data_IF_783194063865
#
_entry.id   IF_783194063865
#
_cell.length_a   1.000
_cell.length_b   1.000
_cell.length_c   1.000
_cell.angle_alpha   90.00
_cell.angle_beta   90.00
_cell.angle_gamma   90.00
#
_symmetry.space_group_name_H-M   'P 1'
#
loop_
_entity.id
_entity.type
_entity.pdbx_description
1 polymer ?
#
# COMPACT_ATOMS: atom_id res chain seq x y z
N UNK A 1 15.72 -17.29 12.18
CA UNK A 1 17.03 -16.90 12.50
C UNK A 1 16.95 -16.58 13.79
N UNK A 2 18.14 -15.99 14.93
CA UNK A 2 17.45 -15.27 15.80
C UNK A 2 18.57 -14.37 15.88
N UNK A 3 18.88 -13.20 15.81
CA UNK A 3 19.50 -12.00 15.45
C UNK A 3 19.84 -12.17 16.72
N UNK A 4 21.56 -11.92 16.40
CA UNK A 4 22.69 -11.81 18.18
C UNK A 4 22.80 -10.43 18.40
N UNK A 5 22.59 -9.18 17.96
CA UNK A 5 23.14 -7.97 17.70
C UNK A 5 22.16 -7.02 17.60
N UNK A 6 22.79 -6.27 18.15
CA UNK A 6 21.69 -4.90 18.29
C UNK A 6 21.63 -3.87 17.74
N UNK A 7 20.87 -3.15 16.92
CA UNK A 7 20.59 -2.29 15.76
C UNK A 7 20.76 -1.11 16.49
N UNK A 8 20.65 0.57 16.04
CA UNK A 8 20.02 1.42 15.68
C UNK A 8 19.60 2.26 14.93
N UNK A 9 18.63 3.17 15.02
CA UNK A 9 18.23 4.33 14.11
C UNK A 9 17.59 5.26 14.27
N UNK A 10 17.62 6.60 13.44
CA UNK A 10 16.20 7.53 13.84
C UNK A 10 15.07 7.17 13.33
N UNK A 11 13.83 6.95 14.04
CA UNK A 11 12.76 6.58 14.38
C UNK A 11 11.88 8.05 13.61
N UNK A 12 12.42 8.99 13.57
CA UNK A 12 11.73 10.21 12.98
C UNK A 12 12.57 10.68 11.68
N UNK A 13 11.32 11.50 11.41
CA UNK A 13 11.77 12.22 9.67
C UNK A 13 13.20 13.08 10.30
N UNK A 14 13.80 13.13 9.82
CA UNK A 14 15.57 13.54 9.60
C UNK A 14 15.28 15.15 9.00
N UNK A 15 14.44 15.89 10.03
CA UNK A 15 14.30 17.70 9.67
C UNK A 15 14.13 18.04 11.45
N UNK A 16 14.44 19.40 11.07
CA UNK A 16 14.38 20.06 12.60
C UNK A 16 12.97 20.37 13.27
N UNK A 17 12.52 19.53 14.23
CA UNK A 17 11.02 19.63 14.71
C UNK A 17 11.75 19.48 16.58
N UNK A 18 10.64 19.26 17.17
CA UNK A 18 10.82 19.82 18.52
C UNK A 18 10.98 18.56 19.35
N UNK A 19 11.08 17.23 18.56
CA UNK A 19 11.50 16.15 19.40
C UNK A 19 11.66 14.93 18.18
N UNK A 20 12.72 14.34 18.60
CA UNK A 20 13.66 13.35 17.80
C UNK A 20 13.43 12.24 18.50
N UNK A 21 13.50 10.71 17.49
CA UNK A 21 13.86 9.46 18.04
C UNK A 21 14.97 8.42 17.99
N UNK A 22 15.67 8.11 18.77
CA UNK A 22 16.18 7.47 17.96
C UNK A 22 16.11 5.86 18.69
N UNK A 23 16.10 4.79 17.98
CA UNK A 23 15.33 3.72 18.90
C UNK A 23 16.51 2.52 18.62
N UNK A 24 16.73 1.92 19.88
CA UNK A 24 17.68 1.03 19.83
C UNK A 24 17.13 -0.27 20.26
N UNK A 25 17.73 -1.74 19.46
CA UNK A 25 16.70 -3.36 19.75
C UNK A 25 18.14 -3.92 19.48
N UNK A 26 17.33 -5.37 20.39
CA UNK A 26 18.21 -6.58 20.44
C UNK A 26 18.73 -6.34 21.45
N UNK A 27 19.37 -8.01 21.95
CA UNK A 27 19.90 -8.37 23.04
C UNK A 27 20.42 -7.16 24.18
N UNK A 28 21.57 -6.51 23.21
CA UNK A 28 22.42 -5.79 24.14
C UNK A 28 21.74 -3.99 24.41
N UNK A 29 20.44 -3.57 23.77
CA UNK A 29 19.92 -2.39 23.91
C UNK A 29 20.20 -1.70 25.01
N UNK A 30 19.59 -2.77 26.14
CA UNK A 30 19.88 -2.01 27.41
C UNK A 30 21.14 -1.83 27.33
N UNK A 31 22.13 -2.34 27.70
CA UNK A 31 23.49 -2.23 28.06
C UNK A 31 23.97 -1.58 26.80
N UNK A 32 23.63 -0.89 25.95
CA UNK A 32 24.31 0.27 25.03
C UNK A 32 23.56 1.58 25.18
N UNK A 33 22.26 1.77 25.90
CA UNK A 33 21.92 2.79 26.63
C UNK A 33 22.09 3.32 27.42
N UNK A 34 22.76 2.06 28.58
CA UNK A 34 23.74 2.46 29.80
C UNK A 34 24.86 3.16 29.37
N UNK A 35 25.74 3.04 28.36
CA UNK A 35 26.75 3.63 28.82
C UNK A 35 26.73 4.92 27.79
N UNK A 36 25.47 5.42 27.66
CA UNK A 36 25.57 6.74 27.03
C UNK A 36 24.75 7.39 27.93
N UNK A 37 23.99 6.95 28.67
CA UNK A 37 22.89 7.56 29.28
C UNK A 37 23.19 7.70 31.13
N UNK A 38 23.11 9.37 31.00
CA UNK A 38 23.48 9.35 32.94
C UNK A 38 22.00 9.97 33.22
N UNK A 39 21.09 8.87 34.08
CA UNK A 39 20.32 9.60 34.87
C UNK A 39 20.12 10.50 35.36
N UNK A 40 19.09 11.66 35.51
CA UNK A 40 19.56 12.33 36.88
C UNK A 40 18.97 12.33 38.04
N UNK A 41 18.69 10.75 38.55
CA UNK A 41 18.69 10.12 39.44
C UNK A 41 19.88 9.71 39.69
N UNK A 42 20.56 10.04 40.71
CA UNK A 42 22.07 9.35 41.04
C UNK A 42 22.07 7.42 41.51
N UNK A 43 22.58 6.38 40.98
CA UNK A 43 22.60 5.62 41.24
C UNK A 43 21.33 4.71 40.53
N UNK A 44 20.49 5.41 39.99
CA UNK A 44 19.72 4.22 39.04
C UNK A 44 20.41 3.42 37.57
N UNK A 45 19.96 2.37 37.85
CA UNK A 45 20.34 1.51 36.70
C UNK A 45 19.38 1.43 35.36
N UNK A 46 19.52 1.49 34.51
CA UNK A 46 18.24 0.91 33.16
C UNK A 46 18.14 -0.84 33.34
N UNK A 47 19.46 -1.61 33.45
CA UNK A 47 19.14 -2.79 33.65
C UNK A 47 18.54 -3.31 35.15
N UNK A 48 18.44 -2.30 35.99
CA UNK A 48 17.24 -3.28 36.92
C UNK A 48 15.75 -2.32 36.76
N UNK A 49 15.64 -1.69 35.82
CA UNK A 49 14.19 -0.68 35.12
C UNK A 49 13.53 -2.25 34.32
N UNK A 50 11.65 -2.25 35.18
CA UNK A 50 11.06 -2.79 34.52
C UNK A 50 11.04 -2.64 33.16
N UNK A 51 9.74 -3.19 32.24
CA UNK A 51 9.36 -2.78 30.74
C UNK A 51 8.69 -1.45 30.94
N UNK A 52 7.97 -0.91 30.05
CA UNK A 52 7.65 0.20 29.80
C UNK A 52 7.72 1.44 31.10
N UNK A 53 8.56 2.06 31.23
CA UNK A 53 9.12 3.01 32.11
C UNK A 53 10.00 3.88 31.70
N UNK A 54 9.71 5.49 31.78
CA UNK A 54 10.49 6.12 31.32
C UNK A 54 11.29 6.78 32.22
N UNK A 55 12.63 7.52 31.74
CA UNK A 55 13.64 7.70 32.49
C UNK A 55 13.91 8.98 31.99
N UNK A 56 14.44 10.52 33.12
CA UNK A 56 14.80 11.56 32.57
C UNK A 56 16.64 11.55 33.03
N UNK A 57 17.01 11.90 31.72
CA UNK A 57 18.25 12.00 32.28
C UNK A 57 18.67 12.99 30.90
N UNK A 58 20.65 12.63 30.96
CA UNK A 58 21.12 13.35 30.02
C UNK A 58 22.19 12.21 28.87
N UNK A 59 22.01 12.10 27.63
CA UNK A 59 23.20 11.52 26.59
C UNK A 59 24.91 12.29 27.08
N UNK A 60 25.33 11.70 27.16
CA UNK A 60 27.28 11.79 27.20
C UNK A 60 27.81 11.10 26.29
N UNK A 61 28.80 11.63 26.31
CA UNK A 61 30.02 11.21 25.33
C UNK A 61 31.58 11.51 25.80
N UNK A 62 31.77 10.39 27.05
CA UNK A 62 32.28 10.85 28.40
C UNK A 62 32.21 11.88 29.22
N UNK A 63 32.63 12.89 29.18
CA UNK A 63 32.33 14.10 29.94
C UNK A 63 31.75 15.52 28.94
N UNK A 64 31.23 14.96 27.72
CA UNK A 64 30.51 15.93 26.85
C UNK A 64 29.05 15.33 27.24
N UNK A 65 27.92 16.25 27.83
CA UNK A 65 26.62 16.30 27.43
C UNK A 65 26.43 16.75 25.96
N UNK A 66 25.85 15.92 25.84
CA UNK A 66 24.94 15.92 24.40
C UNK A 66 23.72 16.69 24.40
N UNK A 67 22.66 16.34 25.35
CA UNK A 67 21.30 16.37 24.92
C UNK A 67 20.94 16.37 26.38
N UNK A 68 19.45 16.48 26.91
CA UNK A 68 18.72 15.96 27.57
C UNK A 68 17.58 15.47 27.07
N UNK A 69 17.34 14.39 27.98
CA UNK A 69 16.36 13.40 27.08
C UNK A 69 15.31 12.35 28.17
N UNK A 70 14.56 11.97 27.14
CA UNK A 70 13.68 11.22 28.01
C UNK A 70 13.91 9.87 27.37
N UNK A 71 14.19 8.44 28.37
CA UNK A 71 14.81 7.24 27.38
C UNK A 71 13.65 6.64 28.29
N UNK A 72 12.63 5.89 27.32
CA UNK A 72 11.87 4.61 27.43
C UNK A 72 12.22 3.19 27.02
N UNK A 73 12.08 2.48 28.00
CA UNK A 73 12.35 0.82 28.29
C UNK A 73 10.91 0.08 28.20
N UNK A 74 11.51 -0.84 26.88
CA UNK A 74 10.82 -1.70 26.44
C UNK A 74 11.32 -2.94 26.67
N UNK A 75 10.95 -4.09 27.51
CA UNK A 75 11.49 -5.65 27.71
C UNK A 75 11.13 -6.72 26.65
N UNK A 76 11.45 -6.97 26.10
CA UNK A 76 11.16 -8.39 24.86
C UNK A 76 10.59 -9.53 25.79
N UNK A 77 9.71 -10.09 25.58
CA UNK A 77 8.73 -9.74 24.47
C UNK A 77 7.97 -8.23 23.97
N UNK A 78 7.52 -7.96 24.95
CA UNK A 78 6.89 -6.75 24.94
C UNK A 78 7.23 -5.48 24.32
N UNK A 79 7.77 -5.70 23.00
CA UNK A 79 7.99 -4.63 22.67
C UNK A 79 7.55 -4.63 20.72
N UNK A 80 8.61 -3.35 20.56
CA UNK A 80 7.59 -2.70 18.55
C UNK A 80 8.43 -4.73 18.09
N UNK A 81 9.27 -4.90 17.97
CA UNK A 81 10.35 -6.22 17.87
C UNK A 81 10.07 -7.26 18.41
N UNK A 82 9.92 -7.64 19.38
CA UNK A 82 9.81 -8.45 20.45
C UNK A 82 11.27 -8.36 21.00
N UNK A 83 12.41 -8.14 20.86
CA UNK A 83 13.54 -7.55 21.59
C UNK A 83 13.32 -6.92 22.58
N UNK A 84 14.68 -6.66 23.84
CA UNK A 84 14.68 -5.63 24.13
C UNK A 84 15.23 -4.20 23.35
N UNK A 85 14.14 -3.37 23.70
CA UNK A 85 14.17 -2.01 23.02
C UNK A 85 14.38 -0.81 23.81
N UNK A 86 15.13 0.21 23.36
CA UNK A 86 15.24 1.54 23.59
C UNK A 86 14.81 2.23 23.06
N UNK A 87 13.62 3.54 23.61
CA UNK A 87 13.94 5.09 22.16
C UNK A 87 14.14 6.25 23.50
N UNK A 88 15.25 7.29 22.58
CA UNK A 88 15.70 7.77 23.38
C UNK A 88 14.95 9.14 22.38
N UNK A 89 14.15 9.85 23.39
CA UNK A 89 13.38 11.20 22.82
C UNK A 89 13.98 12.31 23.17
N UNK A 90 15.05 12.78 21.99
CA UNK A 90 15.86 13.88 22.15
C UNK A 90 15.74 15.41 21.34
N UNK A 91 16.14 16.39 21.67
CA UNK A 91 15.65 17.31 21.18
C UNK A 91 15.73 16.99 19.45
N UNK A 92 14.73 17.75 18.92
CA UNK A 92 14.61 16.90 17.20
C UNK A 92 15.41 17.62 16.02
N UNK A 93 16.91 18.15 16.38
CA UNK A 93 17.82 19.17 16.02
C UNK A 93 18.43 17.62 15.02
N UNK A 94 18.89 17.84 13.82
CA UNK A 94 19.47 16.80 12.66
C UNK A 94 20.73 16.87 13.32
N UNK A 95 21.39 17.66 13.57
CA UNK A 95 22.93 17.51 14.27
C UNK A 95 22.75 16.59 15.52
N UNK A 96 22.04 16.91 16.40
CA UNK A 96 21.78 16.69 17.82
C UNK A 96 21.19 14.56 17.52
N UNK A 97 20.44 14.51 16.73
CA UNK A 97 19.95 12.82 16.43
C UNK A 97 21.18 12.32 15.85
N UNK A 98 21.88 12.90 14.82
CA UNK A 98 23.09 12.15 14.09
C UNK A 98 24.15 11.74 15.49
N UNK A 99 24.72 12.48 16.24
CA UNK A 99 25.94 12.47 17.67
C UNK A 99 25.17 11.46 18.23
N UNK A 100 23.84 11.52 18.76
CA UNK A 100 23.42 10.34 19.89
C UNK A 100 23.15 9.16 18.55
N UNK A 101 22.79 9.10 17.70
CA UNK A 101 22.97 7.32 16.80
C UNK A 101 24.70 7.34 16.63
N UNK A 102 25.34 8.10 16.09
CA UNK A 102 26.85 7.61 16.13
C UNK A 102 27.16 7.37 17.53
N UNK A 103 26.96 7.84 18.43
CA UNK A 103 27.70 7.32 20.17
C UNK A 103 26.59 5.87 20.33
N UNK A 104 25.57 5.46 19.71
CA UNK A 104 24.69 4.60 20.06
C UNK A 104 25.60 3.62 19.35
N UNK A 105 26.53 3.63 18.05
CA UNK A 105 26.96 2.97 17.23
C UNK A 105 28.31 2.63 18.56
N UNK A 106 29.24 4.06 18.50
CA UNK A 106 30.53 3.54 19.11
C UNK A 106 30.42 2.98 20.23
N UNK A 107 28.96 3.07 21.41
CA UNK A 107 28.51 2.42 22.78
C UNK A 107 27.94 0.35 21.76
N UNK A 108 28.61 -0.02 20.75
CA UNK A 108 28.00 -1.31 20.24
C UNK A 108 27.26 -1.78 19.49
N UNK A 109 26.08 -0.80 19.36
CA UNK A 109 24.69 -1.03 18.07
C UNK A 109 25.59 -1.18 16.61
N UNK A 110 24.93 -1.25 15.97
CA UNK A 110 25.00 -1.14 14.39
C UNK A 110 23.85 -0.53 14.16
N UNK A 111 24.53 -0.26 12.72
CA UNK A 111 23.16 1.02 11.46
C UNK A 111 22.10 -0.08 11.37
N UNK A 112 20.92 0.24 11.93
CA UNK A 112 19.61 -0.53 11.16
C UNK A 112 19.62 -0.41 9.96
N UNK A 113 19.28 -1.17 8.95
CA UNK A 113 18.98 -1.64 7.70
C UNK A 113 17.15 -0.88 6.99
N UNK A 114 16.78 -0.35 6.41
CA UNK A 114 16.01 -0.23 6.11
C UNK A 114 14.86 -0.88 6.37
N UNK A 115 13.83 -0.99 7.04
CA UNK A 115 12.67 -2.01 7.16
C UNK A 115 13.24 -2.71 8.07
N UNK A 116 14.68 -2.77 8.91
CA UNK A 116 14.65 -3.89 9.58
C UNK A 116 13.95 -3.79 11.24
N UNK A 117 13.28 -3.11 11.92
CA UNK A 117 12.37 -2.80 12.81
C UNK A 117 11.40 -4.02 12.84
N UNK A 118 11.13 -3.97 11.27
CA UNK A 118 9.45 -4.27 11.29
C UNK A 118 10.39 -6.01 10.69
N UNK A 119 10.83 -6.04 10.04
CA UNK A 119 11.51 -7.20 9.82
C UNK A 119 11.81 -7.83 10.88
N UNK A 120 12.47 -7.59 12.17
CA UNK A 120 12.14 -8.59 13.31
C UNK A 120 11.18 -8.46 14.10
N UNK A 121 10.22 -7.81 13.76
CA UNK A 121 9.39 -7.97 14.51
C UNK A 121 8.04 -9.22 13.79
N UNK A 122 8.61 -9.29 12.47
CA UNK A 122 7.91 -10.23 11.49
C UNK A 122 8.50 -11.81 12.09
N UNK A 123 10.09 -11.67 11.75
CA UNK A 123 11.07 -12.50 11.95
C UNK A 123 10.72 -13.29 13.44
N UNK A 124 10.51 -12.86 14.72
CA UNK A 124 10.05 -12.65 15.97
C UNK A 124 8.68 -13.51 16.27
N UNK A 125 8.20 -13.35 15.48
CA UNK A 125 6.75 -13.93 14.99
C UNK A 125 5.40 -13.17 15.79
N UNK A 126 5.89 -11.42 15.99
CA UNK A 126 5.46 -10.26 16.78
C UNK A 126 3.80 -10.19 16.04
N UNK A 127 4.38 -10.24 14.37
CA UNK A 127 3.30 -9.60 13.46
C UNK A 127 3.65 -10.64 12.52
N UNK A 128 2.60 -11.02 11.23
CA UNK A 128 2.61 -11.74 9.92
C UNK A 128 3.11 -10.92 8.94
N UNK A 129 3.52 -11.22 7.71
CA UNK A 129 4.05 -10.41 6.65
C UNK A 129 3.28 -9.18 6.34
N UNK A 130 1.88 -9.92 5.97
CA UNK A 130 0.55 -8.90 5.44
C UNK A 130 0.32 -7.74 6.43
N UNK A 131 0.66 -8.34 8.10
CA UNK A 131 0.68 -6.92 8.99
C UNK A 131 1.86 -6.20 9.03
N UNK A 132 2.92 -6.95 8.64
CA UNK A 132 4.33 -6.11 8.49
C UNK A 132 4.27 -5.02 6.93
N UNK A 133 3.40 -5.81 6.07
CA UNK A 133 3.54 -4.55 4.95
C UNK A 133 2.20 -3.50 4.87
N UNK A 134 1.07 -3.96 5.98
CA UNK A 134 0.15 -2.80 6.66
C UNK A 134 0.62 -2.15 7.12
N UNK A 135 2.02 -2.16 8.05
CA UNK A 135 2.96 -0.76 8.82
C UNK A 135 2.89 -0.03 7.76
N UNK A 136 3.70 -0.24 6.50
CA UNK A 136 4.02 1.22 5.46
C UNK A 136 2.79 1.56 4.17
N UNK A 137 1.89 0.57 4.71
CA UNK A 137 0.50 1.56 4.08
C UNK A 137 -0.58 2.33 5.16
N UNK A 138 -0.20 2.11 6.16
CA UNK A 138 -0.67 3.16 7.45
C UNK A 138 0.47 4.84 7.23
N UNK A 139 1.66 4.21 6.87
CA UNK A 139 2.37 5.39 6.78
C UNK A 139 2.28 6.01 5.74
N UNK A 140 2.30 5.40 4.69
CA UNK A 140 1.93 6.03 3.11
C UNK A 140 0.07 6.24 3.07
N UNK A 141 -0.36 6.21 3.68
CA UNK A 141 -2.01 6.23 3.37
C UNK A 141 -2.57 7.95 2.73
N UNK A 142 -2.76 8.29 1.65
CA UNK A 142 -3.02 9.75 1.25
C UNK A 142 -4.50 10.06 1.50
N UNK A 143 -5.55 8.90 1.72
CA UNK A 143 -6.64 9.59 2.46
C UNK A 143 -7.61 8.37 3.41
N UNK A 144 -8.39 8.60 3.20
CA UNK A 144 -9.00 8.01 5.02
C UNK A 144 -9.46 6.52 4.74
N UNK A 145 -9.88 6.38 3.65
CA UNK A 145 -9.99 5.03 3.06
C UNK A 145 -8.61 3.96 2.99
N UNK A 146 -8.00 4.63 2.60
CA UNK A 146 -6.51 4.20 2.37
C UNK A 146 -5.48 3.51 4.26
N UNK A 147 -6.10 4.93 5.06
CA UNK A 147 -5.56 4.80 6.40
C UNK A 147 -6.58 3.76 7.17
N UNK A 148 -7.76 3.50 6.59
CA UNK A 148 -8.95 2.69 7.91
C UNK A 148 -8.47 1.08 6.80
N UNK A 149 -8.66 0.54 6.16
CA UNK A 149 -8.37 -0.49 5.49
C UNK A 149 -6.79 -1.13 5.29
N UNK A 150 -5.75 -0.31 6.01
CA UNK A 150 -4.65 -0.53 6.31
C UNK A 150 -4.23 -0.67 7.53
N UNK A 151 -4.96 0.14 8.85
CA UNK A 151 -5.34 0.00 9.98
C UNK A 151 -5.76 -1.49 10.52
N UNK A 152 -6.84 -1.76 9.87
CA UNK A 152 -8.15 -3.03 9.47
C UNK A 152 -6.72 -4.02 9.40
N UNK A 153 -5.99 -4.42 8.48
CA UNK A 153 -4.85 -5.37 8.12
C UNK A 153 -3.88 -5.22 9.16
N UNK A 154 -3.44 -4.17 9.69
CA UNK A 154 -2.19 -4.31 10.71
C UNK A 154 -2.65 -4.50 12.07
N UNK A 155 -4.36 -4.42 11.99
CA UNK A 155 -5.31 -5.34 13.55
C UNK A 155 -5.31 -6.61 12.72
N UNK A 156 -4.99 -7.34 11.98
CA UNK A 156 -4.86 -9.08 11.34
C UNK A 156 -6.36 -9.63 11.17
N UNK A 157 -6.67 -8.47 10.03
CA UNK A 157 -7.73 -9.13 9.32
C UNK A 157 -7.88 -10.19 8.41
N UNK A 158 -6.86 -9.53 7.24
CA UNK A 158 -6.33 -10.54 6.28
C UNK A 158 -5.65 -12.09 7.19
N UNK A 159 -4.96 -11.81 8.25
CA UNK A 159 -4.59 -13.11 8.69
C UNK A 159 -5.39 -13.95 9.36
N UNK A 160 -6.19 -13.33 10.25
CA UNK A 160 -7.46 -13.98 10.42
C UNK A 160 -8.35 -14.74 9.44
N UNK A 161 -8.58 -14.11 8.01
CA UNK A 161 -9.58 -14.92 6.92
C UNK A 161 -8.22 -15.95 6.71
N UNK A 162 -7.32 -15.81 6.29
CA UNK A 162 -6.30 -17.00 6.03
C UNK A 162 -6.41 -18.34 6.41
N UNK A 163 -5.90 -17.74 7.90
CA UNK A 163 -5.86 -18.79 8.56
C UNK A 163 -7.39 -19.74 8.84
N UNK A 164 -8.30 -19.07 8.99
CA UNK A 164 -9.82 -19.61 8.40
C UNK A 164 -9.66 -20.58 7.49
N UNK A 165 -9.13 -20.14 6.23
CA UNK A 165 -9.15 -21.07 5.07
C UNK A 165 -8.74 -21.74 4.99
N UNK A 166 -7.66 -21.94 5.57
CA UNK A 166 -6.09 -23.08 5.68
C UNK A 166 -6.76 -23.58 7.28
N UNK A 167 -6.94 -23.27 7.73
CA UNK A 167 -7.97 -24.53 8.20
C UNK A 167 -8.37 -25.71 8.26
N UNK A 168 -9.61 -24.82 6.73
CA UNK A 168 -10.88 -25.90 6.53
C UNK A 168 -9.66 -26.55 5.37
N UNK A 169 -8.84 -26.18 4.98
CA UNK A 169 -7.91 -27.61 3.83
C UNK A 169 -6.91 -27.97 4.69
N UNK A 170 -6.37 -27.68 5.87
CA UNK A 170 -5.49 -29.14 6.45
C UNK A 170 -6.39 -30.12 7.14
N UNK A 171 -7.78 -29.60 7.39
CA UNK A 171 -8.69 -30.59 8.18
C UNK A 171 -8.89 -31.42 7.05
N UNK A 172 -9.10 -31.04 6.15
CA UNK A 172 -9.67 -31.78 4.80
C UNK A 172 -8.52 -33.14 4.36
N UNK A 173 -7.60 -32.56 4.33
CA UNK A 173 -5.94 -32.98 3.71
C UNK A 173 -5.75 -34.24 4.67
N UNK A 174 -5.74 -33.79 6.08
CA UNK A 174 -5.33 -34.36 7.27
C UNK A 174 -6.41 -35.68 7.54
N UNK A 175 -7.88 -35.76 7.06
CA UNK A 175 -8.60 -36.83 6.34
C UNK A 175 -8.16 -37.64 5.78
N UNK A 176 -7.63 -36.96 4.56
CA UNK A 176 -7.34 -37.92 3.68
C UNK A 176 -6.04 -38.77 3.88
N UNK A 177 -5.42 -37.97 4.31
CA UNK A 177 -3.94 -39.10 4.68
C UNK A 177 -4.06 -40.22 5.42
N UNK A 178 -5.13 -39.65 6.29
CA UNK A 178 -5.84 -40.71 7.80
C UNK A 178 -6.21 -41.69 6.89
N UNK A 179 -7.28 -41.89 5.97
CA UNK A 179 -7.94 -42.18 4.99
C UNK A 179 -7.21 -43.59 4.49
N UNK A 180 -6.23 -42.91 3.78
CA UNK A 180 -5.23 -43.72 2.95
C UNK A 180 -4.04 -44.48 3.86
N UNK A 181 -3.51 -43.94 5.38
CA UNK A 181 -3.20 -44.56 6.10
C UNK A 181 -3.60 -45.70 7.17
N UNK A 182 -5.00 -45.80 7.02
CA UNK A 182 -5.87 -46.61 8.03
C UNK A 182 -7.42 -47.18 7.02
N UNK A 183 -7.32 -47.72 6.02
CA UNK A 183 -8.39 -47.49 5.04
C UNK A 183 -9.14 -48.55 5.49
N UNK A 184 -8.62 -49.33 6.76
CA UNK A 184 -9.84 -50.80 7.84
C UNK A 184 -10.51 -49.71 8.64
N UNK A 185 -10.29 -49.12 8.88
CA UNK A 185 -11.63 -48.20 10.12
C UNK A 185 -11.92 -47.12 9.61
N UNK A 186 -11.06 -45.58 8.27
CA UNK A 186 -11.52 -45.17 7.69
C UNK A 186 -11.94 -44.93 6.45
N UNK A 187 -13.41 -44.68 6.12
CA UNK A 187 -14.07 -44.82 5.10
C UNK A 187 -13.50 -43.70 4.04
N UNK A 188 -13.27 -43.22 2.72
CA UNK A 188 -13.48 -42.42 1.83
C UNK A 188 -15.28 -42.47 0.83
N UNK A 189 -15.64 -43.24 1.39
CA UNK A 189 -17.42 -43.62 0.31
C UNK A 189 -17.70 -42.21 0.42
N UNK A 190 -18.28 -41.71 -0.99
CA UNK A 190 -18.82 -40.54 -0.63
C UNK A 190 -18.00 -39.47 -0.73
N UNK A 191 -16.76 -39.55 0.06
CA UNK A 191 -16.06 -38.39 0.31
C UNK A 191 -15.79 -37.33 -0.83
N UNK A 192 -15.56 -37.44 -2.12
CA UNK A 192 -15.83 -36.51 -3.21
C UNK A 192 -16.63 -35.62 -3.47
N UNK A 193 -18.28 -36.31 -2.91
CA UNK A 193 -19.26 -35.47 -2.85
C UNK A 193 -19.27 -34.16 -1.71
N UNK A 194 -18.51 -35.11 -0.49
CA UNK A 194 -18.71 -34.21 0.85
C UNK A 194 -17.50 -33.37 1.00
N UNK A 195 -16.05 -33.11 0.00
CA UNK A 195 -15.35 -32.40 0.05
C UNK A 195 -15.62 -31.37 -1.08
N UNK A 196 -16.54 -31.66 -2.31
CA UNK A 196 -16.97 -30.48 -2.73
C UNK A 196 -17.93 -29.50 -2.55
N UNK A 197 -18.29 -30.23 -1.20
CA UNK A 197 -19.65 -29.55 -0.23
C UNK A 197 -18.74 -28.33 0.61
N UNK A 198 -17.88 -28.83 1.00
CA UNK A 198 -17.03 -28.11 1.53
C UNK A 198 -15.72 -27.25 0.87
N UNK A 199 -15.38 -27.21 -0.13
CA UNK A 199 -14.52 -26.36 -0.86
C UNK A 199 -15.06 -25.49 -1.59
N UNK A 200 -16.73 -25.64 -2.07
CA UNK A 200 -17.38 -24.58 -2.54
C UNK A 200 -17.61 -23.03 -1.98
N UNK A 201 -17.95 -22.85 -0.78
CA UNK A 201 -17.88 -21.89 0.32
C UNK A 201 -16.19 -21.18 0.14
N UNK A 202 -15.43 -22.20 -0.10
CA UNK A 202 -14.33 -21.63 0.34
C UNK A 202 -13.70 -20.81 -1.11
N UNK A 203 -13.78 -21.39 -2.08
CA UNK A 203 -13.94 -20.91 -3.77
C UNK A 203 -14.64 -19.60 -3.84
N UNK A 204 -15.94 -19.42 -3.61
CA UNK A 204 -16.78 -18.47 -3.49
C UNK A 204 -16.41 -17.27 -2.62
N UNK A 205 -15.58 -17.53 -1.14
CA UNK A 205 -14.90 -16.90 -0.35
C UNK A 205 -13.83 -16.16 -1.47
N UNK A 206 -12.77 -16.79 -1.44
CA UNK A 206 -11.63 -16.42 -2.58
C UNK A 206 -12.13 -15.69 -3.82
N UNK A 207 -13.02 -15.83 -4.58
CA UNK A 207 -13.69 -15.36 -5.49
C UNK A 207 -14.12 -14.01 -5.30
N UNK A 208 -14.58 -13.95 -4.21
CA UNK A 208 -15.48 -12.48 -4.12
C UNK A 208 -14.19 -11.53 -3.16
N UNK A 209 -13.07 -12.46 -2.79
CA UNK A 209 -12.01 -11.70 -2.27
C UNK A 209 -11.08 -10.85 -3.49
N UNK A 210 -11.09 -11.92 -4.13
CA UNK A 210 -9.75 -11.37 -5.42
C UNK A 210 -10.79 -10.00 -6.55
N UNK A 211 -12.06 -10.00 -6.06
CA UNK A 211 -13.06 -9.27 -7.14
C UNK A 211 -12.80 -7.91 -6.24
N UNK A 212 -12.91 -7.97 -4.86
CA UNK A 212 -12.22 -6.45 -4.08
C UNK A 212 -11.20 -5.76 -4.62
N UNK A 213 -10.10 -6.22 -5.45
CA UNK A 213 -8.79 -6.21 -5.54
C UNK A 213 -8.99 -4.62 -6.40
N UNK A 214 -9.44 -4.37 -7.43
CA UNK A 214 -9.25 -3.73 -8.59
C UNK A 214 -10.25 -2.12 -7.42
N UNK A 215 -10.89 -2.08 -6.80
CA UNK A 215 -11.79 -1.51 -5.81
C UNK A 215 -10.47 -0.81 -4.69
N UNK A 216 -10.49 -2.08 -3.96
CA UNK A 216 -8.87 -1.82 -3.23
C UNK A 216 -7.98 -1.03 -3.40
N UNK A 217 -7.32 -1.60 -4.94
CA UNK A 217 -6.18 -0.64 -5.27
C UNK A 217 -6.43 1.13 -5.43
N UNK A 218 -7.74 1.01 -6.14
CA UNK A 218 -8.02 2.31 -6.84
C UNK A 218 -8.09 3.28 -4.93
N UNK A 219 -8.48 3.18 -4.18
CA UNK A 219 -8.96 3.84 -2.89
C UNK A 219 -7.52 3.36 -2.19
N UNK A 220 -6.75 3.06 -2.10
CA UNK A 220 -4.91 2.81 -1.57
C UNK A 220 -4.36 4.26 -2.38
N UNK A 221 -4.22 3.80 -3.64
CA UNK A 221 -3.05 4.13 -4.37
C UNK A 221 -3.91 5.41 -4.82
N UNK A 222 -5.13 5.62 -5.37
CA UNK A 222 -5.50 6.61 -6.17
C UNK A 222 -6.15 5.97 -7.41
N UNK A 223 -6.74 6.92 -8.00
CA UNK A 223 -7.05 6.71 -9.61
C UNK A 223 -6.03 7.32 -10.70
N UNK A 224 -5.26 6.50 -10.78
CA UNK A 224 -4.13 6.95 -12.19
C UNK A 224 -4.93 7.41 -13.41
N UNK A 225 -4.70 8.91 -12.93
CA UNK A 225 -5.67 9.82 -14.47
C UNK A 225 -4.79 10.72 -14.96
N UNK A 226 -4.99 10.66 -16.69
CA UNK A 226 -4.49 11.38 -17.46
C UNK A 226 -5.67 12.73 -17.99
N UNK A 227 -5.27 13.66 -18.17
CA UNK A 227 -6.14 14.84 -18.67
C UNK A 227 -5.65 14.54 -20.25
N UNK A 228 -6.02 14.87 -21.29
CA UNK A 228 -6.10 14.66 -22.58
C UNK A 228 -7.28 15.54 -23.22
N UNK A 229 -6.48 16.18 -24.55
CA UNK A 229 -7.17 17.49 -25.44
C UNK A 229 -5.90 17.95 -25.65
N UNK A 230 -6.64 18.80 -27.14
CA UNK A 230 -5.78 19.64 -28.04
C UNK A 230 -5.24 21.02 -27.35
N UNK A 231 -4.30 21.34 -28.01
CA UNK A 231 -3.91 22.57 -27.73
C UNK A 231 -5.04 24.04 -26.96
N UNK A 232 -4.99 24.78 -25.82
CA UNK A 232 -5.75 25.47 -25.13
C UNK A 232 -7.34 25.14 -25.27
N UNK A 233 -7.40 23.65 -25.42
CA UNK A 233 -8.35 23.47 -24.65
C UNK A 233 -9.02 23.44 -23.36
N UNK A 234 -8.05 23.84 -22.61
CA UNK A 234 -8.27 24.48 -21.11
C UNK A 234 -7.79 22.99 -20.13
N UNK A 235 -6.95 22.26 -20.65
CA UNK A 235 -6.42 21.74 -20.06
C UNK A 235 -5.36 21.80 -18.49
N UNK A 236 -5.09 23.08 -18.54
CA UNK A 236 -3.64 23.34 -17.37
C UNK A 236 -4.92 23.87 -16.54
N UNK A 237 -6.42 24.75 -17.37
CA UNK A 237 -6.75 25.60 -16.43
C UNK A 237 -7.95 24.25 -15.47
N UNK A 238 -8.74 23.65 -15.95
CA UNK A 238 -8.84 22.46 -15.58
C UNK A 238 -8.25 21.75 -14.85
N UNK A 239 -6.85 21.89 -14.82
CA UNK A 239 -5.64 21.09 -13.65
C UNK A 239 -5.50 22.18 -12.52
N UNK A 240 -5.34 23.22 -12.89
CA UNK A 240 -5.11 24.28 -11.73
C UNK A 240 -6.55 24.63 -10.87
N UNK A 241 -7.99 24.07 -11.29
CA UNK A 241 -8.72 24.19 -10.84
C UNK A 241 -9.25 22.95 -9.73
N UNK A 242 -8.53 21.55 -10.28
CA UNK A 242 -8.56 20.61 -9.51
C UNK A 242 -7.40 21.34 -8.32
N UNK A 243 -6.60 21.21 -8.80
CA UNK A 243 -5.46 21.73 -7.89
C UNK A 243 -5.84 22.87 -6.45
N UNK A 244 -6.67 23.56 -7.03
CA UNK A 244 -6.98 24.69 -6.07
C UNK A 244 -6.82 24.44 -4.35
N UNK A 245 -6.47 25.62 -3.61
CA UNK A 245 -5.35 25.57 -2.25
C UNK A 245 -5.86 24.16 -1.13
N UNK A 246 -7.24 24.31 -1.43
CA UNK A 246 -7.74 23.20 -0.44
C UNK A 246 -7.98 21.87 -0.72
N UNK A 247 -7.63 21.58 -2.04
CA UNK A 247 -7.68 20.23 -2.72
C UNK A 247 -6.21 19.13 -2.94
N UNK A 248 -5.69 20.38 -3.30
CA UNK A 248 -3.76 20.14 -3.05
C UNK A 248 -2.94 19.80 -2.07
N UNK A 249 -2.49 18.53 -1.48
CA UNK A 249 -1.69 18.02 -0.99
C UNK A 249 -0.48 17.90 -1.34
N UNK A 250 0.39 18.93 -1.64
CA UNK A 250 1.85 19.07 -2.10
C UNK A 250 2.93 18.30 -0.75
N UNK A 251 2.11 16.95 -0.86
CA UNK A 251 3.56 16.78 0.35
C UNK A 251 4.89 16.83 -0.84
N UNK A 252 5.56 17.85 -0.45
CA UNK A 252 6.91 17.92 -0.48
C UNK A 252 7.60 16.79 0.15
N UNK A 253 7.65 15.88 -0.04
CA UNK A 253 8.45 14.73 0.00
C UNK A 253 9.77 14.99 -0.91
N UNK A 254 11.15 15.97 0.08
CA UNK A 254 12.30 16.38 -0.77
C UNK A 254 13.02 15.50 -1.04
N UNK A 255 13.04 14.51 -2.23
CA UNK A 255 14.03 13.19 -2.50
C UNK A 255 13.33 12.47 -3.71
N UNK A 256 11.66 12.96 -4.49
CA UNK A 256 11.86 11.99 -5.42
C UNK A 256 11.98 13.21 -6.89
N UNK A 257 12.79 13.98 -7.09
CA UNK A 257 13.14 14.71 -8.02
C UNK A 257 13.91 14.50 -9.09
N UNK A 258 13.37 13.27 -9.85
CA UNK A 258 13.80 12.82 -11.39
C UNK A 258 13.10 11.87 -12.01
N UNK A 259 11.92 11.22 -11.35
CA UNK A 259 11.12 10.92 -12.94
C UNK A 259 9.23 11.05 -12.42
N UNK A 260 9.38 11.54 -13.45
CA UNK A 260 7.38 12.09 -13.33
C UNK A 260 6.87 12.80 -12.40
N UNK A 261 6.68 13.99 -12.45
CA UNK A 261 6.16 14.75 -11.42
C UNK A 261 4.33 14.53 -11.56
N UNK A 262 4.32 13.58 -10.32
CA UNK A 262 2.88 13.04 -10.19
C UNK A 262 1.95 14.13 -8.94
N UNK A 263 1.35 14.48 -9.66
CA UNK A 263 0.17 15.33 -8.96
C UNK A 263 -0.62 15.09 -8.29
N UNK A 264 -0.70 14.77 -6.76
CA UNK A 264 -1.47 13.90 -6.15
C UNK A 264 -3.11 15.24 -5.77
N UNK A 265 -4.37 14.86 -6.48
CA UNK A 265 -5.52 15.93 -6.12
C UNK A 265 -6.46 14.89 -5.18
N UNK A 266 -7.30 15.52 -4.48
CA UNK A 266 -8.25 15.10 -3.45
C UNK A 266 -9.51 15.63 -3.87
N UNK A 267 -10.38 14.29 -4.54
CA UNK A 267 -11.57 14.68 -4.58
C UNK A 267 -12.97 13.98 -3.94
N UNK A 268 -13.44 14.33 -2.87
CA UNK A 268 -14.71 13.69 -2.18
C UNK A 268 -14.20 12.41 -1.32
N UNK A 269 -12.90 12.45 -1.22
CA UNK A 269 -12.14 11.50 -0.16
C UNK A 269 -11.49 10.27 -1.27
N UNK A 270 -11.72 10.76 -2.44
CA UNK A 270 -10.92 9.51 -3.66
C UNK A 270 -9.27 10.44 -3.47
N UNK A 271 -8.34 9.80 -4.00
CA UNK A 271 -7.00 10.37 -4.67
C UNK A 271 -7.23 10.37 -6.20
N UNK A 272 -6.67 11.20 -6.92
CA UNK A 272 -6.67 11.35 -8.38
C UNK A 272 -5.29 11.44 -8.14
N UNK A 273 -4.34 10.41 -9.31
CA UNK A 273 -2.75 10.82 -9.22
C UNK A 273 -2.55 11.12 -10.73
N UNK A 274 -2.44 12.61 -10.90
CA UNK A 274 -2.32 13.22 -12.28
C UNK A 274 -0.70 12.52 -13.01
N UNK A 275 -0.80 11.88 -14.20
CA UNK A 275 -0.07 11.08 -14.92
C UNK A 275 0.62 12.71 -15.91
N UNK A 276 1.83 12.63 -15.99
CA UNK A 276 2.52 13.55 -17.21
C UNK A 276 1.91 14.93 -17.20
N UNK A 277 2.06 15.55 -15.86
CA UNK A 277 2.06 17.08 -16.03
C UNK A 277 2.83 17.52 -16.15
N UNK A 278 4.07 17.04 -16.62
CA UNK A 278 5.09 17.94 -17.54
C UNK A 278 4.72 18.61 -18.97
N UNK A 279 3.69 17.59 -19.48
CA UNK A 279 3.45 17.90 -21.06
C UNK A 279 2.16 18.63 -21.28
N UNK A 280 1.33 18.63 -19.99
CA UNK A 280 0.03 19.76 -19.40
C UNK A 280 0.54 21.16 -19.08
N UNK A 281 1.69 21.52 -18.69
CA UNK A 281 2.11 22.45 -18.34
C UNK A 281 3.11 23.22 -19.31
N UNK A 282 3.55 22.12 -20.14
CA UNK A 282 4.91 23.24 -21.61
C UNK A 282 3.27 23.22 -22.38
N UNK A 283 3.00 24.23 -23.28
CA UNK A 283 1.33 24.21 -24.18
C UNK A 283 1.56 24.00 -25.86
N UNK A 284 2.56 22.94 -25.85
CA UNK A 284 2.45 22.41 -26.80
C UNK A 284 2.10 20.55 -26.98
N UNK A 285 0.89 20.37 -27.99
CA UNK A 285 0.40 19.14 -27.96
C UNK A 285 1.35 17.59 -27.81
N UNK A 286 0.60 16.83 -26.66
CA UNK A 286 1.52 15.48 -26.14
C UNK A 286 1.22 14.62 -27.57
N UNK A 287 0.08 14.41 -28.60
CA UNK A 287 0.21 13.92 -29.59
C UNK A 287 1.19 14.95 -31.13
N UNK A 288 1.28 15.43 -30.71
CA UNK A 288 2.29 16.56 -31.92
C UNK A 288 3.54 16.30 -31.87
N UNK A 289 3.89 16.16 -30.56
CA UNK A 289 5.70 15.85 -29.82
C UNK A 289 5.74 14.95 -29.68
N UNK A 290 5.48 14.08 -28.98
CA UNK A 290 5.39 12.46 -28.67
C UNK A 290 5.14 11.55 -29.28
N UNK A 291 4.43 11.83 -30.01
CA UNK A 291 3.85 10.14 -31.04
C UNK A 291 2.74 10.10 -30.71
N UNK A 292 1.97 9.16 -31.56
CA UNK A 292 0.85 8.63 -31.29
C UNK A 292 1.06 7.76 -30.48
N UNK A 293 1.92 6.60 -30.39
CA UNK A 293 2.50 5.33 -29.55
C UNK A 293 2.96 5.96 -27.90
N UNK A 294 3.30 7.16 -27.85
CA UNK A 294 3.48 7.31 -26.13
C UNK A 294 2.43 7.41 -25.64
N UNK A 295 1.14 8.55 -26.14
CA UNK A 295 -0.17 8.91 -25.50
C UNK A 295 -1.00 7.64 -25.66
N UNK A 296 -0.56 6.46 -26.52
CA UNK A 296 -1.45 5.41 -26.35
C UNK A 296 -0.75 4.54 -24.97
N UNK A 297 0.73 4.58 -24.81
CA UNK A 297 0.65 3.91 -23.60
C UNK A 297 0.37 4.45 -22.67
N UNK A 298 0.25 5.88 -22.30
CA UNK A 298 -0.36 6.54 -20.95
C UNK A 298 -1.38 6.39 -20.82
N UNK A 299 -2.25 6.08 -22.24
CA UNK A 299 -3.69 6.32 -21.93
C UNK A 299 -3.96 4.92 -21.28
N UNK A 300 -3.09 3.36 -21.80
CA UNK A 300 -2.92 2.35 -21.39
C UNK A 300 -3.41 1.90 -19.90
N UNK A 301 -1.89 3.02 -19.30
CA UNK A 301 -1.39 2.75 -18.14
C UNK A 301 -2.65 3.40 -16.79
N UNK A 302 -3.10 4.06 -17.42
CA UNK A 302 -4.46 4.92 -16.90
C UNK A 302 -5.55 4.51 -16.11
N UNK A 303 -6.00 4.65 -14.89
CA UNK A 303 -7.25 4.14 -14.88
C UNK A 303 -8.56 5.03 -15.30
N UNK A 304 -8.89 6.34 -15.56
CA UNK A 304 -9.05 6.90 -16.02
C UNK A 304 -9.04 8.11 -17.06
N UNK A 305 -9.48 8.23 -17.93
CA UNK A 305 -9.25 9.77 -19.02
C UNK A 305 -10.26 10.83 -18.58
N UNK A 306 -9.77 11.82 -18.92
CA UNK A 306 -10.31 13.03 -18.41
C UNK A 306 -10.18 13.80 -20.30
N UNK A 307 -11.14 13.70 -20.89
CA UNK A 307 -10.91 14.07 -22.56
C UNK A 307 -11.53 15.89 -22.46
N UNK A 308 -10.45 16.49 -22.33
CA UNK A 308 -10.86 17.93 -22.27
C UNK A 308 -11.32 18.58 -23.90
N UNK A 309 -12.71 19.14 -24.55
CA UNK A 309 -12.96 19.68 -25.91
C UNK A 309 -13.28 20.77 -25.38
N UNK A 310 -12.74 21.67 -26.50
CA UNK A 310 -13.12 23.49 -26.28
C UNK A 310 -14.42 23.50 -27.11
N UNK A 311 -15.61 23.78 -26.78
CA UNK A 311 -16.77 24.07 -26.87
C UNK A 311 -17.42 25.25 -27.95
N UNK A 312 -16.27 26.17 -27.92
CA UNK A 312 -16.36 27.39 -28.83
C UNK A 312 -15.72 26.91 -30.08
N UNK A 313 -15.01 25.96 -29.94
CA UNK A 313 -14.51 25.44 -31.64
C UNK A 313 -14.96 23.70 -32.49
N UNK A 314 -15.61 24.08 -33.59
CA UNK A 314 -15.48 22.47 -34.15
C UNK A 314 -14.76 21.52 -34.13
N UNK A 315 -15.21 20.10 -33.83
CA UNK A 315 -14.24 18.87 -33.71
C UNK A 315 -13.81 18.62 -35.36
N UNK A 316 -12.25 18.69 -35.01
CA UNK A 316 -11.51 18.56 -36.42
C UNK A 316 -11.19 17.00 -36.37
N UNK A 317 -10.04 16.65 -37.43
CA UNK A 317 -9.01 14.89 -37.41
C UNK A 317 -8.51 14.96 -36.14
N UNK A 318 -7.54 15.84 -35.58
CA UNK A 318 -6.81 15.94 -33.95
C UNK A 318 -7.72 15.08 -32.96
N UNK A 319 -9.03 15.92 -33.34
CA UNK A 319 -10.28 15.40 -31.88
C UNK A 319 -10.71 14.13 -32.41
N UNK A 320 -10.74 13.49 -33.50
CA UNK A 320 -11.52 12.14 -34.26
C UNK A 320 -9.95 11.35 -33.58
N UNK A 321 -8.49 11.60 -33.92
CA UNK A 321 -7.75 10.58 -33.71
C UNK A 321 -7.97 10.45 -32.09
N UNK A 322 -8.02 11.42 -31.19
CA UNK A 322 -8.06 11.45 -29.53
C UNK A 322 -9.34 10.78 -29.17
N UNK A 323 -10.69 10.68 -29.79
CA UNK A 323 -11.83 9.61 -29.92
C UNK A 323 -11.43 8.23 -29.94
N UNK A 324 -10.25 8.26 -31.07
CA UNK A 324 -10.48 6.80 -31.51
C UNK A 324 -9.50 6.00 -30.30
N UNK A 325 -8.77 6.94 -30.04
CA UNK A 325 -7.57 6.50 -28.62
C UNK A 325 -7.81 6.28 -27.87
N UNK A 326 -9.42 6.97 -27.01
CA UNK A 326 -9.72 6.51 -26.10
C UNK A 326 -11.08 5.81 -26.20
N UNK A 327 -11.28 5.22 -26.83
CA UNK A 327 -12.89 4.09 -27.67
C UNK A 327 -12.37 2.85 -26.29
N UNK A 328 -13.07 2.27 -25.62
CA UNK A 328 -13.25 1.48 -24.51
C UNK A 328 -12.71 1.26 -23.52
N UNK A 329 -11.64 2.52 -23.42
CA UNK A 329 -11.46 2.93 -21.90
C UNK A 329 -12.42 3.50 -20.94
N UNK A 330 -11.96 3.47 -19.47
CA UNK A 330 -12.66 4.46 -18.71
C UNK A 330 -13.00 6.20 -19.10
N UNK A 331 -13.42 6.83 -19.55
CA UNK A 331 -13.34 7.86 -20.41
C UNK A 331 -14.45 9.10 -19.57
N UNK A 332 -14.42 10.12 -19.19
CA UNK A 332 -15.36 11.08 -18.89
C UNK A 332 -14.53 12.37 -19.91
N UNK A 333 -15.73 12.60 -20.68
CA UNK A 333 -15.36 13.67 -21.83
C UNK A 333 -16.30 14.92 -21.35
N UNK A 334 -15.54 16.03 -21.45
CA UNK A 334 -15.59 17.34 -20.57
C UNK A 334 -15.69 18.40 -22.48
N UNK A 335 -16.64 19.20 -21.85
CA UNK A 335 -17.26 19.72 -23.15
C UNK A 335 -16.59 21.33 -22.44
N UNK A 336 -15.69 21.77 -22.46
CA UNK A 336 -14.62 23.01 -21.68
C UNK A 336 -14.99 24.06 -22.07
N UNK A 337 -15.19 25.65 -21.43
CA UNK A 337 -15.87 26.53 -22.32
C UNK A 337 -17.08 27.24 -22.50
N UNK A 338 -18.22 26.60 -21.48
CA UNK A 338 -18.94 26.98 -21.51
C UNK A 338 -19.78 28.44 -21.16
N UNK A 339 -18.50 29.10 -20.83
CA UNK A 339 -18.55 30.65 -20.44
C UNK A 339 -18.13 31.31 -21.85
N UNK A 340 -18.32 30.48 -23.46
CA UNK A 340 -17.98 31.20 -24.67
C UNK A 340 -19.37 31.03 -25.95
N UNK A 341 -19.53 31.69 -26.32
CA UNK A 341 -20.71 31.01 -27.08
C UNK A 341 -20.15 30.01 -27.80
N UNK A 342 -21.64 29.11 -27.70
CA UNK A 342 -21.30 27.61 -28.13
C UNK A 342 -21.32 27.06 -29.51
N UNK A 343 -20.47 26.90 -29.69
CA UNK A 343 -20.42 26.42 -31.32
C UNK A 343 -20.29 24.58 -31.59
N UNK A 344 -20.04 23.61 -30.60
CA UNK A 344 -19.43 22.53 -30.69
C UNK A 344 -21.50 22.43 -29.24
N UNK A 345 -22.22 21.65 -29.42
CA UNK A 345 -23.36 21.47 -28.32
C UNK A 345 -22.63 19.48 -27.81
N UNK A 346 -23.46 19.61 -26.53
CA UNK A 346 -23.29 18.55 -26.16
C UNK A 346 -23.69 17.26 -26.79
N UNK A 347 -25.18 17.26 -27.31
CA UNK A 347 -25.41 16.46 -28.03
C UNK A 347 -24.55 15.67 -29.30
N UNK A 348 -23.91 16.94 -29.96
CA UNK A 348 -23.02 16.30 -31.10
C UNK A 348 -22.24 15.87 -30.88
N UNK A 349 -20.97 16.57 -29.34
CA UNK A 349 -20.35 15.39 -29.27
C UNK A 349 -20.47 14.42 -28.06
N UNK A 350 -21.63 14.04 -27.67
CA UNK A 350 -22.18 12.67 -27.51
C UNK A 350 -22.44 11.92 -28.73
N UNK A 351 -22.89 12.39 -29.85
CA UNK A 351 -23.05 11.36 -30.40
C UNK A 351 -21.77 10.91 -31.61
N UNK A 352 -20.49 12.30 -31.60
CA UNK A 352 -19.28 11.77 -32.08
C UNK A 352 -19.20 10.61 -31.12
N UNK A 353 -19.05 10.59 -29.69
CA UNK A 353 -17.83 10.04 -28.63
C UNK A 353 -18.48 8.50 -28.41
N UNK A 354 -20.23 8.64 -28.50
CA UNK A 354 -20.82 7.61 -27.97
C UNK A 354 -20.71 7.23 -26.41
N UNK A 355 -20.35 8.50 -25.27
CA UNK A 355 -19.68 8.96 -24.37
C UNK A 355 -20.63 9.70 -23.34
N UNK A 356 -21.01 9.84 -22.30
CA UNK A 356 -21.22 10.76 -21.49
C UNK A 356 -20.67 12.16 -21.49
N UNK A 357 -21.05 12.63 -21.90
CA UNK A 357 -20.46 14.66 -21.42
C UNK A 357 -21.18 14.84 -20.71
N UNK A 358 -19.72 16.42 -19.78
CA UNK A 358 -20.12 17.01 -18.92
C UNK A 358 -19.75 18.51 -19.08
N UNK A 359 -20.36 19.21 -19.44
CA UNK A 359 -20.17 20.49 -19.71
C UNK A 359 -19.45 21.17 -18.34
N UNK A 360 -18.54 22.08 -18.68
CA UNK A 360 -17.53 22.45 -17.74
C UNK A 360 -16.70 24.01 -18.24
N UNK A 361 -17.01 24.96 -17.26
CA UNK A 361 -16.58 25.93 -17.60
C UNK A 361 -15.03 26.16 -16.35
N UNK A 362 -13.81 25.52 -16.62
CA UNK A 362 -12.88 25.54 -15.87
C UNK A 362 -12.14 26.87 -15.09
N UNK A 363 -12.54 28.07 -16.45
CA UNK A 363 -12.31 29.56 -16.24
C UNK A 363 -13.35 29.70 -15.17
N UNK A 364 -15.12 29.63 -14.91
CA UNK A 364 -16.09 30.23 -14.26
C UNK A 364 -15.79 29.17 -12.94
N UNK A 365 -15.21 27.48 -13.23
CA UNK A 365 -15.40 26.82 -12.04
C UNK A 365 -16.27 26.38 -12.30
N UNK A 366 -17.38 26.25 -13.01
CA UNK A 366 -18.70 25.19 -13.35
C UNK A 366 -18.59 23.81 -13.80
N UNK A 367 -19.60 23.14 -13.13
CA UNK A 367 -19.59 22.32 -13.39
C UNK A 367 -18.48 20.69 -12.92
N UNK A 368 -17.72 21.27 -12.11
CA UNK A 368 -16.86 20.18 -11.34
C UNK A 368 -17.28 19.75 -10.56
N UNK A 369 -18.42 19.69 -9.87
CA UNK A 369 -18.83 19.35 -8.92
C UNK A 369 -20.04 18.02 -9.78
N UNK A 370 -20.23 18.29 -10.95
CA UNK A 370 -20.83 16.80 -12.10
C UNK A 370 -19.46 15.86 -12.15
N UNK A 371 -18.53 16.92 -11.89
CA UNK A 371 -17.38 15.88 -12.54
C UNK A 371 -16.88 14.95 -11.21
N UNK A 372 -16.57 15.47 -10.25
CA UNK A 372 -16.58 14.76 -8.84
C UNK A 372 -17.71 13.75 -8.50
N UNK A 373 -18.66 14.03 -8.69
CA UNK A 373 -19.99 12.75 -8.61
C UNK A 373 -19.55 11.86 -9.62
N UNK A 374 -19.18 11.96 -10.87
CA UNK A 374 -19.22 11.14 -11.88
C UNK A 374 -17.97 10.31 -11.68
N UNK A 375 -17.09 10.33 -11.18
CA UNK A 375 -15.98 9.87 -10.44
C UNK A 375 -15.86 9.57 -9.74
N UNK A 376 -17.02 10.03 -8.27
CA UNK A 376 -17.01 8.62 -7.45
C UNK A 376 -18.52 7.93 -7.76
N UNK A 377 -19.38 8.12 -8.53
CA UNK A 377 -20.39 7.22 -9.24
C UNK A 377 -19.45 5.71 -10.21
N UNK A 378 -18.75 6.41 -11.11
CA UNK A 378 -17.58 5.48 -11.77
C UNK A 378 -16.59 4.22 -10.75
N UNK A 379 -16.32 4.91 -9.78
CA UNK A 379 -15.30 4.02 -8.86
C UNK A 379 -15.48 3.51 -7.49
N UNK A 380 -16.78 4.03 -6.86
CA UNK A 380 -17.36 3.55 -5.75
C UNK A 380 -18.74 2.93 -6.26
N UNK A 381 -19.07 2.60 -7.33
CA UNK A 381 -20.11 1.61 -7.26
C UNK A 381 -20.00 0.28 -6.55
N UNK A 382 -20.92 0.17 -5.81
CA UNK A 382 -21.09 -1.11 -4.72
C UNK A 382 -21.00 -0.45 -3.49
N UNK A 383 -22.51 -0.74 -2.78
CA UNK A 383 -22.24 -0.64 -1.13
C UNK A 383 -20.76 -1.34 -0.32
N UNK A 384 -20.36 -0.15 -0.45
CA UNK A 384 -19.10 0.19 0.42
C UNK A 384 -19.16 -0.49 2.08
N UNK A 385 -19.57 -1.19 2.29
CA UNK A 385 -19.98 -1.97 3.93
C UNK A 385 -18.30 -2.15 4.24
N UNK A 386 -17.96 -1.19 4.40
CA UNK A 386 -16.50 -1.21 4.94
C UNK A 386 -16.69 -1.78 6.06
N UNK A 387 -17.69 -2.18 7.18
CA UNK A 387 -17.79 -2.90 8.48
C UNK A 387 -17.38 -4.37 8.85
N UNK A 388 -17.15 -5.18 7.60
CA UNK A 388 -16.45 -6.65 7.25
C UNK A 388 -15.95 -7.39 6.35
N UNK A 389 -15.86 -6.66 5.12
CA UNK A 389 -14.98 -7.01 3.83
C UNK A 389 -13.75 -6.76 3.89
N UNK A 390 -12.79 -7.56 4.16
CA UNK A 390 -11.16 -7.66 4.03
C UNK A 390 -11.19 -7.42 2.66
N UNK A 391 -11.03 -5.84 2.39
CA UNK A 391 -10.41 -5.56 0.83
C UNK A 391 -8.94 -6.04 0.34
N UNK A 392 -8.94 -6.49 -0.44
CA UNK A 392 -7.44 -7.10 -0.95
C UNK A 392 -6.91 -5.77 -1.67
N UNK A 393 -6.03 -4.68 -1.34
CA UNK A 393 -5.24 -3.86 -1.89
C UNK A 393 -3.62 -4.54 -2.74
N UNK A 394 -3.31 -5.46 -2.08
CA UNK A 394 -1.57 -5.54 -2.31
C UNK A 394 -2.15 -7.26 -3.30
N UNK A 395 -1.10 -6.69 -4.62
CA UNK A 395 -0.92 -7.83 -5.78
C UNK A 395 -0.26 -8.95 -5.47
N UNK A 396 0.33 -9.29 -4.08
CA UNK A 396 1.04 -10.20 -3.87
C UNK A 396 -0.29 -11.07 -3.10
N UNK A 397 -0.87 -10.61 -2.26
CA UNK A 397 -2.36 -11.42 -1.90
C UNK A 397 -3.14 -11.53 -2.69
N UNK A 398 -3.76 -11.28 -3.83
CA UNK A 398 -4.43 -11.28 -5.61
C UNK A 398 -4.00 -12.26 -6.00
N UNK A 399 -2.51 -12.58 -6.26
CA UNK A 399 -1.91 -13.79 -6.87
C UNK A 399 -1.92 -15.03 -5.71
N UNK A 400 -1.69 -14.64 -4.49
CA UNK A 400 -1.64 -15.98 -3.65
C UNK A 400 -3.20 -16.80 -3.76
N UNK A 401 -4.23 -15.29 -3.64
CA UNK A 401 -5.24 -15.86 -3.79
C UNK A 401 -6.01 -17.03 -4.86
N UNK A 402 -5.42 -16.45 -5.84
CA UNK A 402 -5.90 -16.51 -7.44
C UNK A 402 -5.14 -17.88 -7.87
N UNK A 403 -4.03 -18.46 -7.51
CA UNK A 403 -3.20 -19.37 -7.15
C UNK A 403 -3.95 -20.73 -6.40
N UNK A 404 -4.24 -20.31 -5.01
CA UNK A 404 -5.03 -21.14 -4.38
C UNK A 404 -6.23 -21.86 -4.97
N UNK A 405 -7.06 -20.64 -5.15
CA UNK A 405 -8.17 -20.80 -6.29
C UNK A 405 -8.39 -21.81 -7.10
N UNK A 406 -7.39 -21.94 -7.75
CA UNK A 406 -6.64 -22.75 -9.18
C UNK A 406 -6.38 -24.12 -8.78
N UNK A 407 -5.73 -23.74 -7.68
CA UNK A 407 -5.47 -25.50 -7.36
C UNK A 407 -6.80 -26.53 -6.49
N UNK A 408 -7.95 -25.33 -5.50
CA UNK A 408 -9.19 -25.79 -5.24
C UNK A 408 -9.64 -26.29 -6.83
N UNK A 409 -10.06 -25.78 -7.80
CA UNK A 409 -10.65 -26.08 -8.92
C UNK A 409 -9.95 -27.08 -9.63
N UNK A 410 -8.70 -27.45 -9.67
CA UNK A 410 -7.74 -28.77 -10.21
C UNK A 410 -8.21 -29.58 -8.77
N UNK A 411 -8.80 -29.99 -7.76
CA UNK A 411 -9.36 -31.15 -7.05
C UNK A 411 -11.00 -30.94 -7.53
N UNK A 412 -11.47 -29.94 -7.69
CA UNK A 412 -13.26 -30.22 -8.34
C UNK A 412 -12.63 -31.32 -9.70
N UNK A 413 -11.92 -30.93 -10.90
CA UNK A 413 -11.11 -31.54 -12.11
C UNK A 413 -10.90 -32.96 -11.68
N UNK A 414 -10.64 -33.52 -10.23
CA UNK A 414 -9.81 -34.30 -9.83
C UNK A 414 -10.90 -35.34 -9.66
N UNK A 415 -12.07 -34.83 -8.95
CA UNK A 415 -13.72 -35.57 -8.35
C UNK A 415 -14.14 -35.65 -10.20
N UNK A 416 -14.59 -35.01 -10.84
CA UNK A 416 -15.13 -35.07 -12.13
C UNK A 416 -14.93 -36.03 -12.72
N UNK A 417 -13.26 -36.29 -12.77
CA UNK A 417 -13.16 -37.62 -13.93
C UNK A 417 -12.25 -38.96 -12.84
N UNK A 418 -13.25 -38.94 -11.60
CA UNK A 418 -12.77 -39.91 -10.73
C UNK A 418 -11.64 -40.33 -10.17
N UNK A 419 -10.24 -39.25 -9.95
CA UNK A 419 -9.24 -39.75 -10.06
C UNK A 419 -9.12 -40.39 -8.54
N UNK A 420 -8.06 -40.99 -8.40
CA UNK A 420 -7.82 -41.83 -6.81
C UNK A 420 -7.78 -39.94 -5.61
N UNK A 421 -7.97 -40.26 -4.82
CA UNK A 421 -8.28 -39.10 -3.79
C UNK A 421 -6.81 -38.97 -3.19
N UNK A 422 -5.53 -39.63 -3.29
CA UNK A 422 -4.21 -39.14 -2.95
C UNK A 422 -4.20 -38.08 -4.01
N UNK A 423 -4.46 -37.60 -4.75
CA UNK A 423 -4.53 -36.72 -6.14
C UNK A 423 -5.22 -35.05 -5.85
N UNK A 424 -5.97 -35.12 -4.63
CA UNK A 424 -7.22 -34.45 -3.89
C UNK A 424 -6.16 -33.89 -3.14
N UNK A 425 -5.28 -34.98 -1.98
CA UNK A 425 -4.46 -33.97 -0.88
C UNK A 425 -3.20 -33.04 -1.57
N UNK A 426 -2.68 -33.22 -2.47
CA UNK A 426 -1.53 -32.72 -3.25
C UNK A 426 -2.17 -31.59 -3.96
N UNK A 427 -3.20 -31.20 -4.79
CA UNK A 427 -3.88 -30.12 -5.11
C UNK A 427 -4.47 -29.25 -3.55
N UNK A 428 -5.16 -29.87 -2.74
CA UNK A 428 -5.41 -28.85 -1.82
C UNK A 428 -3.94 -28.57 -0.49
N UNK A 429 -2.96 -29.12 -0.74
CA UNK A 429 -1.70 -28.67 -0.30
C UNK A 429 -1.42 -27.40 -0.89
N UNK A 430 -1.58 -27.67 -2.10
CA UNK A 430 -0.96 -26.48 -2.82
C UNK A 430 -1.30 -24.70 -3.05
N UNK A 431 -2.98 -25.20 -2.64
CA UNK A 431 -3.89 -24.20 -2.32
C UNK A 431 -3.21 -23.55 -0.91
N UNK A 432 -3.43 -24.90 0.35
CA UNK A 432 -2.75 -24.30 1.56
C UNK A 432 -1.44 -23.49 1.40
N UNK A 433 -0.62 -24.08 0.74
CA UNK A 433 0.40 -23.56 0.15
C UNK A 433 0.47 -21.32 0.21
N UNK A 434 0.07 -21.96 -1.20
CA UNK A 434 -0.44 -20.40 -1.73
C UNK A 434 -1.26 -19.76 -0.58
N UNK A 435 -2.00 -20.06 0.47
CA UNK A 435 -2.49 -19.14 1.47
C UNK A 435 -1.58 -18.76 2.04
N UNK A 436 -0.67 -19.55 2.67
CA UNK A 436 0.70 -19.31 3.70
C UNK A 436 1.33 -18.17 3.09
N UNK A 437 1.38 -18.25 2.15
CA UNK A 437 2.70 -17.22 1.30
C UNK A 437 2.24 -15.87 2.04
N UNK A 438 0.77 -15.35 2.00
CA UNK A 438 0.20 -14.11 2.21
C UNK A 438 1.21 -13.60 4.06
N UNK A 439 0.91 -14.70 4.98
CA UNK A 439 1.13 -14.68 6.57
C UNK A 439 3.11 -14.40 6.05
N UNK A 440 3.43 -14.93 5.16
CA UNK A 440 4.92 -15.51 4.79
C UNK A 440 5.59 -16.62 5.84
N UNK A 441 4.39 -17.57 5.45
CA UNK A 441 5.00 -18.65 5.54
C UNK A 441 5.69 -19.17 4.41
N UNK A 442 6.68 -20.55 4.48
CA UNK A 442 7.44 -20.80 3.42
C UNK A 442 8.04 -20.11 2.21
N UNK A 443 8.23 -18.64 2.67
CA UNK A 443 9.27 -17.75 2.03
C UNK A 443 10.44 -17.77 2.08
N UNK A 444 11.22 -17.92 0.57
CA UNK A 444 12.27 -17.50 0.34
C UNK A 444 13.05 -16.43 1.27
N UNK A 445 14.46 -16.33 2.03
CA UNK A 445 15.09 -15.55 2.66
C UNK A 445 15.07 -13.91 1.75
N UNK A 446 15.44 -14.10 0.36
CA UNK A 446 15.57 -13.25 -0.59
C UNK A 446 14.91 -12.59 -0.79
N UNK A 447 13.53 -13.09 -0.63
CA UNK A 447 11.74 -12.37 -0.87
C UNK A 447 11.52 -11.78 0.02
N UNK A 448 11.54 -12.03 1.33
CA UNK A 448 11.96 -11.41 2.70
C UNK A 448 12.52 -10.33 2.44
N UNK A 449 13.73 -10.41 2.34
CA UNK A 449 14.44 -8.88 2.32
C UNK A 449 14.13 -7.70 1.54
N UNK A 450 14.00 -8.72 0.04
CA UNK A 450 13.44 -7.74 -0.85
C UNK A 450 11.93 -7.18 -0.44
N UNK A 451 11.40 -7.29 -0.15
CA UNK A 451 9.96 -7.21 0.06
C UNK A 451 10.32 -5.70 1.55
N UNK A 452 11.19 -6.08 2.58
CA UNK A 452 11.46 -5.02 3.85
C UNK A 452 12.43 -4.01 3.03
N UNK A 453 13.48 -4.15 2.26
CA UNK A 453 13.94 -2.87 1.38
C UNK A 453 13.62 -2.03 0.81
N UNK A 454 12.05 -2.30 0.38
CA UNK A 454 11.25 -1.08 0.27
C UNK A 454 10.41 -0.28 1.61
N UNK A 455 10.72 -0.80 2.00
CA UNK A 455 9.95 0.09 3.85
C UNK A 455 10.49 1.44 4.16
N UNK A 456 11.83 1.93 3.44
CA UNK A 456 12.39 2.91 3.39
C UNK A 456 11.84 4.02 2.47
N UNK A 457 11.38 5.17 3.49
CA UNK A 457 10.88 6.39 2.92
C UNK A 457 12.35 7.09 2.58
N UNK A 458 13.02 6.73 2.69
CA UNK A 458 14.51 7.67 2.26
C UNK A 458 15.74 7.22 2.32
N UNK A 459 15.62 6.60 0.77
CA UNK A 459 17.09 5.71 0.48
C UNK A 459 18.53 6.59 0.48
N UNK A 460 18.13 8.11 0.64
CA UNK A 460 19.30 8.72 -0.17
C UNK A 460 19.69 9.46 1.04
N UNK A 461 19.40 9.56 2.26
CA UNK A 461 20.09 10.24 3.38
C UNK A 461 21.29 9.84 4.47
N UNK A 462 21.15 8.36 4.56
CA UNK A 462 22.14 7.84 5.50
C UNK A 462 23.61 7.50 4.83
N UNK A 463 24.36 8.61 4.30
CA UNK A 463 26.00 8.60 4.40
C UNK A 463 26.09 9.86 4.92
#
# INVERSE_FOLDING_TARGET
MVYTDTIAAIATALSSSGIGIIRISGSDAVAVAERMFEPAVAGKRLSEQKTYTIHYGYIRDGEERIDEVLLLLMRGPHSYTAEDTVEIDCHGGVLVMKRILELAVKCGARLAEPGEFTKRAFLNGRIDLSQAEAVIDVIQSKNEYALQSSVSQLSGSMSRKVRELREKLIYEIAFIESALDDPEHISLDGYPERLRETLQPIEMELEASIGTFDNGRIMTEGIKTVILGKPNAGKSSLMNVLLGEERAIVTEIAGTTRDTLEENIRLRGLSLNLIDTAGIRETEDIVEKIGVERARKIADEADLILYVVDGSRELDENDRQILDLIRGRKVIVLLNKTDLEPVLTEEALREACGQEVIPVSAKEQQGIDRLEEKIQTMFLQGNLNFNDQVMLTNVRHKTAMEQALKSLRLVETSIDNAMPEDFFSIDLMDAYEHLGTILGESLEEDLVNEIFSHFCIDRKRVV
#
